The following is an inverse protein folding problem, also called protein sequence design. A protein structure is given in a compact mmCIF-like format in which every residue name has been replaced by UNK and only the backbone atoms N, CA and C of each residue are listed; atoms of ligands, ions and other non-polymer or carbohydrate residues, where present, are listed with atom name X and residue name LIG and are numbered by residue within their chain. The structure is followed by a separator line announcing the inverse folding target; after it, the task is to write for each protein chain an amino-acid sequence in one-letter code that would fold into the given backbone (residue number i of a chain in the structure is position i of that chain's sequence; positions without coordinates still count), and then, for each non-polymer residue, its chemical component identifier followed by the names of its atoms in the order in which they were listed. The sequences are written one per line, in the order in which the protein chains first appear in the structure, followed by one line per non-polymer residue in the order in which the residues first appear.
data_IF_639510809117
#
_entry.id   IF_639510809117
#
_cell.length_a   1.000
_cell.length_b   1.000
_cell.length_c   1.000
_cell.angle_alpha   90.00
_cell.angle_beta   90.00
_cell.angle_gamma   90.00
#
_symmetry.space_group_name_H-M   'P 1'
#
loop_
_entity.id
_entity.type
_entity.pdbx_description
1 polymer ?
#
# COMPACT_ATOMS: atom_id res chain seq x y z
N UNK A 1 30.48 -21.43 -1.84
CA UNK A 1 30.03 -20.00 -1.36
C UNK A 1 28.84 -19.05 -1.52
N UNK A 2 29.65 -18.59 -2.73
CA UNK A 2 29.08 -17.30 -3.69
C UNK A 2 27.26 -17.83 -3.85
N UNK A 3 26.68 -19.35 -4.48
CA UNK A 3 25.58 -19.39 -4.81
C UNK A 3 25.20 -19.71 -3.54
N UNK A 4 25.35 -19.88 -1.77
CA UNK A 4 24.68 -19.73 -0.87
C UNK A 4 24.03 -18.76 -0.72
N UNK A 5 25.26 -17.45 -1.27
CA UNK A 5 24.43 -15.88 -0.65
C UNK A 5 23.58 -15.25 -1.75
N UNK A 6 24.27 -15.77 -3.09
CA UNK A 6 22.70 -15.66 -4.24
C UNK A 6 21.34 -16.23 -4.31
N UNK A 7 21.63 -17.67 -3.51
CA UNK A 7 19.88 -18.14 -3.13
C UNK A 7 19.44 -17.71 -2.11
N UNK A 8 20.42 -16.80 -0.94
CA UNK A 8 19.59 -16.29 0.07
C UNK A 8 19.51 -14.95 -0.18
N UNK A 9 19.92 -14.11 -1.35
CA UNK A 9 19.32 -12.84 -2.18
C UNK A 9 17.75 -13.19 -3.03
N UNK A 10 18.14 -14.17 -3.78
CA UNK A 10 17.18 -14.12 -4.48
C UNK A 10 15.72 -14.99 -3.63
N UNK A 11 15.68 -15.73 -2.33
CA UNK A 11 15.02 -16.12 -1.77
C UNK A 11 14.41 -14.60 -0.72
N UNK A 12 15.21 -14.03 -0.29
CA UNK A 12 14.77 -12.49 0.14
C UNK A 12 13.92 -11.69 -0.70
N UNK A 13 14.20 -11.87 -2.04
CA UNK A 13 13.36 -11.28 -3.10
C UNK A 13 12.23 -11.50 -3.36
N UNK A 14 11.77 -13.21 -3.24
CA UNK A 14 10.73 -13.61 -3.09
C UNK A 14 9.70 -13.05 -2.29
N UNK A 15 9.89 -12.40 -0.75
CA UNK A 15 8.52 -11.87 -0.66
C UNK A 15 8.78 -10.57 -0.57
N UNK A 16 7.63 -9.78 -1.39
CA UNK A 16 7.76 -8.68 -1.29
C UNK A 16 6.42 -7.67 -1.13
N UNK A 17 6.89 -6.56 -0.55
CA UNK A 17 6.04 -5.41 -0.57
C UNK A 17 6.16 -4.36 -1.28
N UNK A 18 4.79 -4.63 -2.14
CA UNK A 18 4.62 -2.69 -2.76
C UNK A 18 4.03 -2.05 -2.20
N UNK A 19 4.48 -0.59 -1.77
CA UNK A 19 4.27 0.03 -1.63
C UNK A 19 3.71 1.32 -2.07
N UNK A 20 2.16 1.22 -2.80
CA UNK A 20 1.56 2.00 -4.08
C UNK A 20 0.86 3.39 -3.03
N UNK A 21 1.52 4.39 -3.90
CA UNK A 21 0.99 5.58 -3.62
C UNK A 21 0.24 6.69 -4.35
N UNK A 22 -0.06 7.27 -4.26
CA UNK A 22 -0.95 8.50 -4.81
C UNK A 22 -2.57 9.09 -4.27
N UNK A 23 -2.33 10.31 -4.95
CA UNK A 23 -3.79 10.79 -4.43
C UNK A 23 -4.98 10.19 -5.61
N UNK A 24 -6.03 10.52 -4.49
CA UNK A 24 -7.41 10.02 -4.91
C UNK A 24 -7.47 9.77 -6.60
N UNK A 25 -7.83 8.68 -7.30
CA UNK A 25 -8.12 8.90 -8.69
C UNK A 25 -6.97 8.86 -9.59
N UNK A 26 -5.52 8.66 -9.14
CA UNK A 26 -4.33 8.38 -9.70
C UNK A 26 -4.39 7.31 -10.26
N UNK A 27 -5.13 5.72 -10.13
CA UNK A 27 -4.78 4.50 -10.35
C UNK A 27 -3.85 3.68 -9.46
N UNK A 28 -3.72 4.12 -8.16
CA UNK A 28 -3.31 3.10 -7.54
C UNK A 28 -3.61 2.13 -6.85
N UNK A 29 -4.82 2.05 -6.75
CA UNK A 29 -5.96 0.64 -6.81
C UNK A 29 -5.41 -0.52 -8.22
N UNK A 30 -5.50 0.28 -9.13
CA UNK A 30 -5.36 -0.86 -10.50
C UNK A 30 -4.33 -1.18 -10.61
N UNK A 31 -3.20 -0.17 -10.13
CA UNK A 31 -1.84 -0.93 -10.32
C UNK A 31 -1.45 -1.68 -9.51
N UNK A 32 -1.92 -1.68 -7.77
CA UNK A 32 -1.49 -2.16 -6.94
C UNK A 32 -2.36 -3.81 -6.94
N UNK A 33 -3.60 -3.70 -7.83
CA UNK A 33 -3.85 -5.02 -7.96
C UNK A 33 -2.84 -6.12 -8.90
N UNK A 34 -2.12 -5.47 -9.61
CA UNK A 34 -1.15 -6.19 -10.84
C UNK A 34 -0.03 -6.21 -10.10
N UNK A 35 0.24 -5.77 -9.38
CA UNK A 35 1.55 -5.96 -8.71
C UNK A 35 1.26 -7.42 -7.51
N UNK A 36 0.58 -7.53 -6.72
CA UNK A 36 0.80 -8.10 -5.90
C UNK A 36 -0.85 -9.31 -5.99
N UNK A 37 0.26 -10.64 -5.51
CA UNK A 37 -1.24 -11.36 -5.54
C UNK A 37 -2.25 -11.41 -4.26
N UNK A 38 -2.15 -10.46 -3.43
CA UNK A 38 -2.91 -9.86 -2.43
C UNK A 38 -2.86 -8.33 -1.88
N UNK A 39 -3.66 -7.85 -2.07
CA UNK A 39 -4.06 -6.35 -2.09
C UNK A 39 -5.14 -5.80 -1.04
N UNK A 40 -4.36 -4.67 -0.13
CA UNK A 40 -4.97 -4.06 1.19
C UNK A 40 -4.93 -2.52 1.05
N UNK A 41 -5.94 -1.51 0.91
CA UNK A 41 -6.07 -0.37 0.66
C UNK A 41 -7.30 -0.29 2.42
N UNK A 42 -6.70 0.48 2.75
CA UNK A 42 -7.36 1.56 4.29
C UNK A 42 -9.17 2.02 3.48
N UNK A 43 -9.26 2.03 2.64
CA UNK A 43 -10.82 2.40 1.81
C UNK A 43 -11.54 0.63 1.68
N UNK A 44 -11.34 -0.51 1.92
CA UNK A 44 -11.90 -1.65 2.06
C UNK A 44 -12.79 -1.46 3.44
N UNK A 45 -12.19 -1.18 4.27
CA UNK A 45 -12.56 -0.88 5.58
C UNK A 45 -13.71 -0.24 5.61
N UNK A 46 -14.29 0.36 4.62
CA UNK A 46 -15.64 0.92 4.44
C UNK A 46 -16.18 0.37 3.55
N UNK A 47 -16.33 -0.71 3.04
CA UNK A 47 -17.08 -1.87 2.23
C UNK A 47 -18.09 -2.17 2.79
N UNK A 48 -19.48 -2.54 3.07
CA UNK A 48 -20.38 -3.32 3.35
C UNK A 48 -21.16 -4.05 2.30
N UNK A 49 -20.40 -5.08 2.09
CA UNK A 49 -20.84 -5.62 1.03
C UNK A 49 -20.35 -4.86 -0.25
N UNK A 50 -21.34 -4.55 -1.26
CA UNK A 50 -20.85 -4.08 -2.32
C UNK A 50 -21.04 -2.39 -2.30
N UNK A 51 -21.66 -1.47 -1.34
CA UNK A 51 -21.56 -0.29 -0.95
C UNK A 51 -20.45 0.15 -0.12
N UNK A 52 -19.55 1.18 -0.66
CA UNK A 52 -18.80 2.24 0.09
C UNK A 52 -19.59 3.10 0.94
N UNK A 53 -19.43 2.68 2.39
CA UNK A 53 -19.89 3.83 3.54
C UNK A 53 -18.74 4.36 4.13
N UNK A 54 -18.26 5.39 3.60
CA UNK A 54 -17.40 5.94 3.91
C UNK A 54 -17.72 6.93 5.47
N UNK A 55 -17.15 6.61 6.53
CA UNK A 55 -17.19 7.38 8.04
C UNK A 55 -15.97 8.25 8.56
N UNK A 56 -15.70 9.23 8.07
CA UNK A 56 -14.85 10.21 8.40
C UNK A 56 -14.25 9.97 10.25
N UNK A 57 -15.06 9.34 11.25
CA UNK A 57 -14.96 9.25 12.60
C UNK A 57 -14.06 7.98 12.42
N UNK A 58 -13.91 7.24 11.59
CA UNK A 58 -13.52 6.14 11.37
C UNK A 58 -12.13 5.56 10.64
N UNK A 59 -11.63 6.88 10.26
CA UNK A 59 -10.23 6.62 8.95
C UNK A 59 -9.27 6.10 9.93
N UNK A 60 -8.84 6.58 11.26
CA UNK A 60 -7.86 5.77 12.14
C UNK A 60 -8.30 4.23 12.00
N UNK A 61 -9.14 3.86 12.68
CA UNK A 61 -9.13 2.55 12.48
C UNK A 61 -9.69 1.72 11.22
N UNK A 62 -9.64 2.63 10.24
CA UNK A 62 -9.28 2.12 8.88
C UNK A 62 -8.26 1.78 8.54
N UNK A 63 -7.23 2.49 9.01
CA UNK A 63 -5.64 2.36 8.64
C UNK A 63 -5.05 1.22 9.52
N UNK A 64 -5.86 1.13 10.74
CA UNK A 64 -4.59 0.03 11.61
C UNK A 64 -5.63 -1.10 10.86
N UNK A 65 -6.63 -0.98 10.63
CA UNK A 65 -7.29 -2.41 10.11
C UNK A 65 -6.25 -3.02 8.47
N UNK A 66 -5.88 -2.20 7.74
CA UNK A 66 -5.31 -2.13 6.82
C UNK A 66 -3.49 -2.87 6.95
N UNK A 67 -3.61 -2.24 8.05
CA UNK A 67 -1.97 -2.73 8.39
C UNK A 67 -2.36 -4.24 9.27
N UNK A 68 -2.94 -4.40 10.23
CA UNK A 68 -3.18 -5.90 10.18
C UNK A 68 -3.19 -6.79 9.05
N UNK A 69 -4.22 -6.38 8.14
CA UNK A 69 -4.74 -7.32 7.29
C UNK A 69 -3.01 -7.57 6.30
N UNK A 70 -2.24 -6.65 6.12
CA UNK A 70 -0.94 -6.99 5.69
C UNK A 70 -0.13 -7.97 6.17
N UNK A 71 -0.58 -7.40 7.57
CA UNK A 71 0.74 -7.92 8.63
C UNK A 71 0.22 -9.88 8.61
N UNK A 72 -1.19 -10.17 8.68
CA UNK A 72 -1.91 -11.60 8.87
C UNK A 72 -1.39 -12.09 7.72
N UNK A 73 -1.04 -11.25 6.24
CA UNK A 73 -0.59 -12.01 4.93
C UNK A 73 0.69 -11.79 5.02
N UNK A 74 1.43 -11.54 5.90
CA UNK A 74 2.95 -11.61 6.11
C UNK A 74 3.64 -12.49 6.87
N UNK A 75 2.19 -13.02 7.68
CA UNK A 75 2.97 -14.39 9.02
C UNK A 75 2.27 -15.41 7.75
N UNK A 76 1.38 -15.60 6.67
CA UNK A 76 1.29 -16.39 5.62
C UNK A 76 2.18 -16.90 4.63
N UNK A 77 3.09 -15.84 4.90
CA UNK A 77 4.21 -15.03 3.10
C UNK A 77 4.97 -16.50 2.36
N UNK A 78 5.30 -17.58 3.43
CA UNK A 78 5.63 -19.04 3.05
C UNK A 78 4.94 -20.08 2.46
N UNK A 79 3.49 -19.55 2.39
CA UNK A 79 2.11 -20.35 2.00
C UNK A 79 2.01 -20.33 0.88
N UNK A 80 1.48 -18.81 0.49
CA UNK A 80 0.70 -17.81 -0.73
C UNK A 80 1.28 -16.69 -1.26
N UNK A 81 1.23 -15.95 0.05
CA UNK A 81 1.09 -14.59 0.69
C UNK A 81 2.76 -13.93 0.31
N UNK A 82 3.74 -14.38 -1.00
CA UNK A 82 4.93 -13.73 -0.82
C UNK A 82 4.72 -12.07 -1.35
N UNK A 83 3.69 -11.82 -2.43
CA UNK A 83 3.48 -10.83 -2.89
C UNK A 83 2.56 -10.36 -2.49
N UNK A 84 2.81 -8.75 -1.49
CA UNK A 84 1.63 -7.93 -1.03
C UNK A 84 1.74 -6.72 -1.76
N UNK A 85 0.78 -6.23 -1.93
CA UNK A 85 0.26 -4.92 -2.65
C UNK A 85 -0.54 -4.32 -1.70
N UNK A 86 -0.19 -2.59 -1.09
CA UNK A 86 -1.07 -1.89 -0.32
C UNK A 86 -0.83 -0.76 -0.76
N UNK A 87 -2.02 0.10 -0.98
CA UNK A 87 -1.96 1.23 -1.81
C UNK A 87 -3.20 2.43 -1.05
N UNK A 88 -2.53 3.29 -0.60
CA UNK A 88 -2.68 4.11 -0.09
C UNK A 88 -2.29 5.80 -0.41
N UNK A 89 -3.01 7.02 0.26
CA UNK A 89 -2.31 8.13 -0.61
C UNK A 89 -1.03 8.37 0.02
N UNK A 90 -0.63 7.98 0.96
CA UNK A 90 0.71 7.79 2.01
C UNK A 90 1.40 8.74 1.12
N UNK A 91 1.01 10.37 1.56
CA UNK A 91 1.56 11.26 1.52
C UNK A 91 3.05 11.60 1.68
N UNK A 92 3.14 11.20 3.33
CA UNK A 92 4.38 11.34 4.16
C UNK A 92 5.27 10.21 4.56
N UNK A 93 6.19 9.84 4.97
CA UNK A 93 6.53 8.55 4.96
C UNK A 93 6.60 8.40 6.61
N UNK A 94 5.92 8.85 7.18
CA UNK A 94 5.40 8.54 8.77
C UNK A 94 4.18 7.37 8.48
N UNK A 95 3.76 7.86 7.20
CA UNK A 95 2.25 6.98 7.05
C UNK A 95 2.30 5.89 6.64
N UNK A 96 3.90 5.70 5.26
CA UNK A 96 4.31 4.13 5.46
C UNK A 96 5.19 3.41 6.01
N UNK A 97 5.75 4.03 7.19
CA UNK A 97 6.47 3.42 8.73
C UNK A 97 5.80 2.23 9.07
N UNK A 98 4.82 2.50 8.96
CA UNK A 98 4.52 0.76 9.53
C UNK A 98 4.51 -0.29 8.99
N UNK A 99 4.13 0.30 7.79
CA UNK A 99 4.43 -1.11 6.73
C UNK A 99 6.02 -1.43 6.50
N UNK A 100 6.79 -0.72 6.57
CA UNK A 100 8.23 -0.50 6.47
C UNK A 100 8.87 -1.32 7.37
N UNK A 101 8.26 -1.24 8.82
CA UNK A 101 8.46 -2.26 10.20
C UNK A 101 8.01 -3.26 10.25
N UNK A 102 6.77 -3.46 9.32
CA UNK A 102 6.45 -4.92 9.23
C UNK A 102 7.40 -6.17 8.71
N UNK A 103 7.14 -5.14 7.17
CA UNK A 103 8.00 -5.83 5.89
C UNK A 103 9.79 -5.94 6.52
N UNK A 104 10.29 -5.24 7.23
CA UNK A 104 11.84 -5.51 8.30
C UNK A 104 11.45 -6.88 8.98
N UNK A 105 10.34 -6.77 9.90
CA UNK A 105 9.59 -7.81 10.92
C UNK A 105 9.91 -9.46 10.36
N UNK A 106 9.14 -9.77 8.97
CA UNK A 106 8.75 -10.39 8.50
C UNK A 106 9.74 -10.89 7.26
N UNK A 107 10.12 -10.18 6.91
CA UNK A 107 11.58 -10.92 5.88
C UNK A 107 11.40 -9.77 4.52
N UNK A 108 10.40 -9.55 4.11
CA UNK A 108 9.97 -8.56 3.13
C UNK A 108 10.67 -7.61 2.13
N UNK A 109 10.92 -7.38 1.41
CA UNK A 109 11.94 -6.48 0.19
C UNK A 109 10.51 -5.31 -0.13
N UNK A 110 11.02 -4.07 0.13
CA UNK A 110 9.95 -2.75 0.39
C UNK A 110 10.61 -2.53 -1.36
N UNK A 111 9.36 -2.06 -2.26
CA UNK A 111 9.53 -1.59 -3.19
C UNK A 111 7.95 -0.44 -2.69
N UNK A 112 8.47 1.36 -2.78
CA UNK A 112 7.63 2.28 -3.27
C UNK A 112 7.56 2.84 -4.72
N UNK A 113 6.25 2.85 -4.56
CA UNK A 113 5.93 3.30 -5.98
C UNK A 113 4.70 4.54 -5.95
N UNK A 114 5.09 5.81 -6.82
CA UNK A 114 4.70 6.67 -6.73
C UNK A 114 3.56 6.11 -8.17
N UNK A 115 2.08 6.65 -7.93
CA UNK A 115 1.50 6.53 -9.17
C UNK A 115 0.97 8.23 -9.46
N UNK A 116 1.44 8.34 -10.37
CA UNK A 116 0.97 9.75 -10.97
C UNK A 116 -0.78 9.99 -12.21
N UNK A 117 -1.51 11.05 -11.95
CA UNK A 117 -2.64 10.75 -12.87
C UNK A 117 -2.22 11.30 -14.15
N UNK A 118 -1.30 11.01 -14.74
CA UNK A 118 -1.23 11.11 -16.14
C UNK A 118 -2.16 10.77 -17.12
N UNK A 119 -3.08 9.71 -17.28
CA UNK A 119 -4.14 9.13 -17.63
C UNK A 119 -5.37 9.63 -17.63
N UNK A 120 -6.01 10.81 -16.30
CA UNK A 120 -7.29 11.41 -16.69
C UNK A 120 -8.39 10.76 -15.87
N UNK A 121 -7.63 9.58 -14.81
CA UNK A 121 -8.35 8.76 -14.00
C UNK A 121 -9.26 9.73 -13.04
N UNK A 122 -10.73 9.24 -12.82
CA UNK A 122 -11.18 10.47 -11.97
C UNK A 122 -11.47 10.11 -10.13
N UNK A 123 -11.72 10.68 -9.70
CA UNK A 123 -11.85 10.73 -8.27
C UNK A 123 -12.81 9.73 -7.80
N UNK A 124 -13.44 8.62 -7.83
CA UNK A 124 -14.27 7.57 -7.30
C UNK A 124 -14.98 8.02 -6.21
N UNK A 125 -14.37 8.50 -5.36
CA UNK A 125 -14.42 8.40 -4.25
C UNK A 125 -15.26 10.10 -3.36
N UNK A 126 -15.26 10.84 -4.56
CA UNK A 126 -15.33 11.97 -4.14
C UNK A 126 -15.33 13.11 -3.24
N UNK A 127 -13.83 13.00 -2.86
CA UNK A 127 -12.60 13.83 -2.23
C UNK A 127 -12.74 14.88 -2.50
N UNK A 128 -12.99 16.15 -1.71
CA UNK A 128 -13.38 17.51 -1.72
C UNK A 128 -12.01 17.52 -2.59
N UNK A 129 -12.00 19.04 -3.12
CA UNK A 129 -11.02 19.69 -4.42
C UNK A 129 -9.89 20.20 -3.12
N UNK A 130 -10.40 20.51 -1.74
CA UNK A 130 -9.75 21.02 -0.94
C UNK A 130 -8.67 20.13 0.00
N UNK A 131 -9.25 19.37 -0.33
CA UNK A 131 -8.42 17.71 0.39
C UNK A 131 -7.35 17.03 -0.48
N UNK A 132 -7.76 17.17 -1.96
CA UNK A 132 -6.94 16.92 -2.72
C UNK A 132 -5.70 18.01 -3.16
N UNK A 133 -6.32 19.07 -2.92
CA UNK A 133 -5.21 20.20 -2.67
C UNK A 133 -4.07 20.05 -1.50
N UNK A 134 -4.55 19.62 -0.31
CA UNK A 134 -3.76 19.21 0.69
C UNK A 134 -2.69 18.49 0.68
N UNK A 135 -3.01 17.47 0.28
CA UNK A 135 -2.76 15.87 0.22
C UNK A 135 -1.79 16.32 -0.90
N UNK A 136 -1.83 17.15 -2.37
CA UNK A 136 -0.99 17.55 -3.10
C UNK A 136 0.74 18.30 -2.03
N UNK A 137 -0.10 18.98 -1.67
CA UNK A 137 1.12 20.36 -0.84
C UNK A 137 1.70 19.91 -0.12
N UNK A 138 1.34 17.95 0.77
CA UNK A 138 2.10 17.83 1.71
C UNK A 138 3.01 16.75 0.88
N UNK A 139 2.64 15.67 -0.16
CA UNK A 139 3.43 15.00 -0.36
C UNK A 139 4.68 14.93 -1.01
N UNK A 140 5.16 14.18 0.02
CA UNK A 140 6.71 13.86 0.06
C UNK A 140 7.08 13.13 -0.88
N UNK A 141 8.32 13.30 -2.17
CA UNK A 141 9.03 12.86 -3.02
C UNK A 141 10.12 12.42 -2.75
N UNK A 142 11.15 12.58 -1.74
CA UNK A 142 12.60 12.21 -1.13
C UNK A 142 12.85 11.11 -1.48
N UNK A 143 14.05 10.51 -2.38
CA UNK A 143 14.62 9.58 -2.53
C UNK A 143 15.57 9.17 -1.36
N UNK A 144 15.55 8.13 -1.47
CA UNK A 144 16.47 7.52 -0.16
C UNK A 144 18.16 6.84 -0.79
#
# INVERSE_FOLDING_TARGET
MENIQLKKQIKSMDKVLFIVRGLPGSGKSTLAKSLGSVHFEADMYFMEGNEYKFDITKIKKSHEWCQNQVEISMKNGNIGDSRIAVSNTFTQEWEMKPYVDLAEKYGYTVFTIIVENRHGGVNVHNVPEETLNAMLNRFETKLI
#
